data_IF_109958738792
#
_entry.id   IF_109958738792
#
_cell.length_a   1.000
_cell.length_b   1.000
_cell.length_c   1.000
_cell.angle_alpha   90.00
_cell.angle_beta   90.00
_cell.angle_gamma   90.00
#
_symmetry.space_group_name_H-M   'P 1'
#
loop_
_entity.id
_entity.type
_entity.pdbx_description
1 polymer ?
#
# COMPACT_ATOMS: atom_id res chain seq x y z
N UNK A 1 -27.69 -15.00 26.56
CA UNK A 1 -26.83 -14.59 25.43
C UNK A 1 -26.92 -13.72 25.07
N UNK A 2 -26.31 -12.52 25.37
CA UNK A 2 -26.51 -11.03 24.50
C UNK A 2 -26.48 -10.88 23.48
N UNK A 3 -26.39 -10.97 22.26
CA UNK A 3 -25.72 -10.44 20.96
C UNK A 3 -25.40 -9.20 20.99
N UNK A 4 -23.99 -8.43 21.31
CA UNK A 4 -23.43 -7.94 21.15
C UNK A 4 -23.26 -7.27 19.45
N UNK A 5 -24.29 -6.62 19.00
CA UNK A 5 -23.87 -6.26 17.34
C UNK A 5 -23.36 -5.20 18.04
N UNK A 6 -22.17 -5.30 17.18
CA UNK A 6 -21.21 -4.60 17.07
C UNK A 6 -21.36 -3.53 16.50
N UNK A 7 -22.40 -2.63 16.17
CA UNK A 7 -22.94 -1.17 15.67
C UNK A 7 -20.91 -1.01 15.37
N UNK A 8 -20.36 -0.81 14.04
CA UNK A 8 -19.18 -0.27 13.16
C UNK A 8 -19.51 1.43 13.61
N UNK A 9 -19.38 2.07 14.58
CA UNK A 9 -19.15 3.47 14.41
C UNK A 9 -18.15 3.91 13.71
N UNK A 10 -18.86 4.02 12.39
CA UNK A 10 -18.51 4.94 11.64
C UNK A 10 -18.72 6.51 12.08
N UNK A 11 -17.92 7.15 12.96
CA UNK A 11 -17.59 8.48 13.13
C UNK A 11 -17.58 9.22 11.24
N UNK A 12 -18.71 9.80 10.95
CA UNK A 12 -19.06 10.27 10.23
C UNK A 12 -17.80 11.87 10.13
N UNK A 13 -16.71 11.32 9.34
CA UNK A 13 -15.57 12.48 8.89
C UNK A 13 -16.79 13.80 8.53
N UNK A 14 -16.18 14.97 9.50
CA UNK A 14 -16.69 15.99 9.18
C UNK A 14 -16.01 16.39 8.23
N UNK A 15 -16.14 15.93 6.68
CA UNK A 15 -15.14 16.11 6.12
C UNK A 15 -15.37 17.40 5.29
N UNK A 16 -16.58 18.12 5.54
CA UNK A 16 -16.54 19.98 5.28
C UNK A 16 -15.27 20.44 5.46
N UNK A 17 -14.78 20.08 6.54
CA UNK A 17 -13.54 20.52 7.07
C UNK A 17 -12.50 20.11 6.18
N UNK A 18 -12.25 18.85 5.46
CA UNK A 18 -11.20 18.70 4.84
C UNK A 18 -11.35 18.99 3.63
N UNK A 19 -9.80 19.74 3.11
CA UNK A 19 -9.48 20.56 2.61
C UNK A 19 -8.41 19.63 1.18
N UNK A 20 -7.83 18.64 2.02
CA UNK A 20 -6.57 18.03 0.68
C UNK A 20 -6.94 16.34 1.72
N UNK A 21 -6.40 15.45 0.37
CA UNK A 21 -6.38 14.29 0.46
C UNK A 21 -5.27 13.60 0.07
N UNK A 22 -4.40 13.03 0.84
CA UNK A 22 -3.31 12.23 0.36
C UNK A 22 -3.67 10.75 0.44
N UNK A 23 -2.69 9.93 -0.63
CA UNK A 23 -2.80 8.77 -0.79
C UNK A 23 -1.37 7.80 -1.19
N UNK A 24 -1.60 6.96 -0.21
CA UNK A 24 -0.02 5.48 -0.91
C UNK A 24 -0.97 5.55 -2.64
N UNK A 25 0.30 5.08 -2.85
CA UNK A 25 0.59 4.92 -4.62
C UNK A 25 -0.15 3.34 -4.76
N UNK A 26 1.11 2.62 -3.61
CA UNK A 26 1.15 0.80 -4.80
C UNK A 26 0.06 0.59 -3.83
N UNK A 27 -0.82 -0.57 -3.84
CA UNK A 27 -2.01 -1.13 -2.97
C UNK A 27 -3.14 0.00 -2.62
N UNK A 28 -3.01 0.87 -3.28
CA UNK A 28 -4.06 2.18 -2.91
C UNK A 28 -4.78 2.92 -4.04
N UNK A 29 -3.84 3.65 -4.85
CA UNK A 29 -4.18 4.23 -6.22
C UNK A 29 -3.78 2.78 -7.65
N UNK A 30 -2.80 2.36 -7.26
CA UNK A 30 -2.40 1.83 -8.40
C UNK A 30 -1.63 0.11 -7.78
N UNK A 31 -1.66 -0.74 -8.97
CA UNK A 31 -1.15 -1.98 -8.76
C UNK A 31 -0.34 -2.65 -9.53
N UNK A 32 0.29 -3.60 -9.35
CA UNK A 32 1.05 -4.75 -10.28
C UNK A 32 0.09 -5.43 -11.51
N UNK A 33 0.67 -5.54 -12.54
CA UNK A 33 -0.11 -5.65 -13.68
C UNK A 33 0.75 -6.58 -14.76
N UNK A 34 0.83 -7.70 -15.05
CA UNK A 34 -0.23 -8.58 -14.38
C UNK A 34 -0.28 -8.29 -13.01
N UNK A 35 -1.52 -8.75 -12.06
CA UNK A 35 -0.95 -9.10 -10.65
C UNK A 35 -0.11 -10.26 -10.13
N UNK A 36 0.39 -9.47 -9.13
CA UNK A 36 1.37 -10.60 -8.20
C UNK A 36 1.02 -12.22 -7.93
N UNK A 37 -0.29 -12.15 -7.74
CA UNK A 37 -1.25 -13.11 -7.21
C UNK A 37 -0.82 -14.46 -8.37
N UNK A 38 -1.23 -13.72 -9.86
CA UNK A 38 -1.30 -14.53 -10.99
C UNK A 38 -0.06 -14.76 -11.31
N UNK A 39 0.95 -14.31 -11.31
CA UNK A 39 2.35 -14.60 -11.54
C UNK A 39 2.71 -15.60 -11.31
N UNK A 40 2.78 -14.97 -9.55
CA UNK A 40 2.68 -16.23 -8.63
C UNK A 40 2.38 -17.58 -8.42
N UNK A 41 1.17 -17.37 -8.93
CA UNK A 41 0.22 -18.70 -8.80
C UNK A 41 0.99 -19.40 -10.46
N UNK A 42 0.61 -18.80 -11.44
CA UNK A 42 1.84 -19.78 -12.58
C UNK A 42 2.99 -20.26 -12.15
N UNK A 43 3.93 -19.40 -11.75
CA UNK A 43 5.36 -19.79 -11.03
C UNK A 43 4.93 -21.27 -9.97
N UNK A 44 4.72 -21.05 -9.02
CA UNK A 44 4.02 -22.08 -8.15
C UNK A 44 2.88 -23.50 -8.69
N UNK A 45 2.73 -23.08 -9.68
CA UNK A 45 1.50 -24.61 -10.34
C UNK A 45 2.43 -25.26 -11.22
N UNK A 46 3.93 -24.84 -11.75
CA UNK A 46 5.20 -25.19 -12.35
C UNK A 46 6.11 -26.19 -11.41
N UNK A 47 6.20 -25.38 -10.26
CA UNK A 47 6.54 -26.00 -9.18
C UNK A 47 5.85 -27.15 -8.33
N UNK A 48 4.60 -27.79 -8.91
CA UNK A 48 3.57 -28.44 -8.14
C UNK A 48 2.95 -28.13 -7.12
N UNK A 49 3.11 -26.61 -7.01
CA UNK A 49 2.53 -26.37 -5.59
C UNK A 49 1.04 -25.09 -5.55
N UNK A 50 0.49 -25.53 -5.62
CA UNK A 50 -1.38 -25.21 -5.54
C UNK A 50 -2.13 -24.70 -4.60
N UNK A 51 -1.69 -22.93 -4.91
CA UNK A 51 -2.52 -22.11 -4.12
C UNK A 51 -3.48 -21.32 -5.29
N UNK A 52 -4.86 -20.78 -4.39
CA UNK A 52 -5.57 -20.02 -4.62
C UNK A 52 -4.67 -18.72 -4.69
N UNK A 53 -5.26 -17.35 -5.53
CA UNK A 53 -4.87 -16.28 -5.79
C UNK A 53 -4.83 -15.60 -4.01
N UNK A 54 -6.37 -16.07 -3.70
CA UNK A 54 -6.24 -15.33 -2.62
C UNK A 54 -5.67 -15.88 -1.04
N UNK A 55 -5.32 -17.26 -1.50
CA UNK A 55 -4.15 -17.59 -0.36
C UNK A 55 -3.00 -16.85 -0.46
N UNK A 56 -2.33 -16.82 -1.74
CA UNK A 56 -1.37 -16.35 -2.01
C UNK A 56 -1.07 -14.36 -2.06
N UNK A 57 -2.27 -13.93 -1.90
CA UNK A 57 -2.69 -12.73 -1.56
C UNK A 57 -2.68 -12.22 -0.16
N UNK A 58 -2.83 -13.57 1.43
CA UNK A 58 -2.34 -13.43 1.90
C UNK A 58 -1.23 -13.96 2.78
N UNK A 59 -0.46 -14.25 1.97
CA UNK A 59 0.89 -14.46 2.19
C UNK A 59 1.61 -13.55 1.96
N UNK A 60 1.53 -12.86 0.49
CA UNK A 60 2.15 -11.23 0.39
C UNK A 60 2.10 -10.64 1.68
N UNK A 61 1.01 -10.65 2.60
CA UNK A 61 0.62 -9.67 3.57
C UNK A 61 1.94 -10.27 4.45
N UNK A 62 1.88 -11.35 4.95
CA UNK A 62 3.44 -11.24 6.19
C UNK A 62 4.31 -11.16 5.39
N UNK A 63 5.19 -11.26 4.28
CA UNK A 63 5.96 -10.82 3.10
C UNK A 63 6.52 -9.40 3.15
N UNK A 64 5.30 -8.41 2.74
CA UNK A 64 5.11 -7.26 2.56
C UNK A 64 5.09 -6.65 4.00
N UNK A 65 5.24 -6.92 5.26
CA UNK A 65 5.55 -6.65 6.98
C UNK A 65 7.02 -6.96 7.30
N UNK A 66 7.37 -8.38 6.42
CA UNK A 66 8.72 -8.73 6.45
C UNK A 66 9.49 -7.69 5.88
N UNK A 67 9.13 -7.44 5.04
CA UNK A 67 10.12 -6.60 3.66
C UNK A 67 9.92 -4.74 4.94
N UNK A 68 8.85 -4.54 5.34
CA UNK A 68 8.89 -3.37 6.00
C UNK A 68 9.34 -3.34 7.25
N UNK A 69 10.05 -4.33 8.00
CA UNK A 69 10.63 -4.29 8.81
C UNK A 69 12.45 -4.41 8.61
N UNK A 70 12.55 -5.38 7.40
CA UNK A 70 13.73 -5.40 6.92
C UNK A 70 14.68 -4.20 6.76
N UNK A 71 13.59 -3.33 6.14
CA UNK A 71 13.64 -1.87 5.55
C UNK A 71 14.41 -0.52 6.68
N UNK A 72 13.57 -1.54 7.51
CA UNK A 72 14.54 -0.36 9.36
C UNK A 72 15.39 -0.67 9.49
N UNK A 73 16.16 -1.96 9.55
CA UNK A 73 17.21 -2.75 9.99
C UNK A 73 18.15 -1.99 8.55
N UNK A 74 17.94 -2.55 7.33
CA UNK A 74 19.14 -2.25 6.31
C UNK A 74 18.03 -2.34 5.05
N UNK A 75 18.20 -1.36 4.05
CA UNK A 75 17.45 -0.98 3.19
C UNK A 75 18.16 -2.04 2.56
N UNK A 76 17.32 -2.80 1.31
CA UNK A 76 17.55 -3.73 0.48
C UNK A 76 18.68 -3.39 -0.47
N UNK A 77 18.72 -1.87 -0.78
CA UNK A 77 19.91 -1.37 -1.99
C UNK A 77 21.18 -1.08 -1.33
N UNK A 78 21.41 -1.38 0.16
CA UNK A 78 22.43 -1.42 0.50
C UNK A 78 23.08 -2.72 1.17
N UNK A 79 22.40 -3.90 0.98
CA UNK A 79 22.61 -4.73 0.85
C UNK A 79 23.38 -5.80 -0.07
N UNK A 80 24.28 -6.95 0.18
CA UNK A 80 25.21 -7.82 -1.04
C UNK A 80 24.08 -8.55 -1.64
N UNK A 81 24.82 -9.57 -2.27
CA UNK A 81 23.91 -10.16 -3.67
C UNK A 81 23.79 -11.13 -2.58
N UNK A 82 24.47 -11.73 -1.76
CA UNK A 82 24.44 -12.99 -0.54
C UNK A 82 22.94 -12.63 -0.04
N UNK A 83 23.13 -11.23 0.73
CA UNK A 83 22.08 -10.71 1.62
C UNK A 83 20.88 -10.66 1.05
N UNK A 84 20.60 -10.12 -0.17
CA UNK A 84 19.79 -10.01 -0.70
C UNK A 84 19.09 -11.34 -1.14
N UNK A 85 19.76 -12.72 -1.59
CA UNK A 85 19.16 -14.13 -1.85
C UNK A 85 19.13 -14.78 -0.80
N UNK A 86 19.74 -13.75 0.57
CA UNK A 86 18.58 -14.78 1.82
C UNK A 86 17.62 -13.91 2.19
N UNK A 87 17.36 -12.93 2.19
CA UNK A 87 16.35 -11.98 2.36
C UNK A 87 15.00 -12.34 1.36
N UNK A 88 14.92 -12.72 0.06
CA UNK A 88 14.25 -13.03 -0.30
C UNK A 88 13.70 -14.41 -0.52
N UNK A 89 15.01 -15.05 -0.40
CA UNK A 89 14.83 -16.52 -0.20
C UNK A 89 13.64 -16.59 1.45
N UNK A 90 13.65 -15.89 2.40
CA UNK A 90 12.43 -16.08 3.15
C UNK A 90 10.97 -15.22 3.12
N UNK A 91 11.34 -13.96 2.12
CA UNK A 91 9.96 -13.21 1.60
C UNK A 91 9.75 -14.21 0.90
N UNK A 92 9.77 -14.91 0.10
CA UNK A 92 9.02 -16.05 -0.54
C UNK A 92 8.51 -16.91 0.32
N UNK A 93 9.46 -17.72 1.44
CA UNK A 93 9.16 -18.84 2.72
C UNK A 93 7.74 -17.71 3.29
N UNK A 94 7.59 -16.88 3.45
CA UNK A 94 6.89 -16.18 4.56
C UNK A 94 5.09 -16.35 3.50
N UNK A 95 5.26 -16.69 2.11
CA UNK A 95 4.08 -16.68 1.08
C UNK A 95 3.48 -17.91 1.61
N UNK A 96 4.38 -18.84 1.67
CA UNK A 96 3.85 -20.09 1.39
C UNK A 96 4.19 -20.65 2.63
N UNK A 97 4.93 -20.38 3.57
CA UNK A 97 4.38 -20.80 5.13
C UNK A 97 3.15 -20.58 5.85
N UNK A 98 2.98 -19.23 5.40
CA UNK A 98 1.54 -18.54 6.16
C UNK A 98 0.32 -19.40 5.37
N UNK A 99 0.51 -20.48 4.24
CA UNK A 99 -0.47 -21.32 3.74
C UNK A 99 -0.13 -22.89 4.14
N UNK A 100 0.88 -23.19 4.98
CA UNK A 100 1.48 -24.26 5.65
C UNK A 100 1.75 -25.02 4.92
N UNK A 101 2.28 -24.41 3.76
CA UNK A 101 3.63 -24.99 2.63
C UNK A 101 4.63 -25.08 3.09
N UNK A 102 5.42 -25.94 3.16
CA UNK A 102 6.97 -26.42 3.51
C UNK A 102 7.96 -26.21 2.38
N UNK A 103 8.77 -25.89 2.01
CA UNK A 103 9.93 -26.34 0.66
C UNK A 103 10.98 -25.89 1.42
N UNK A 104 12.12 -26.42 0.39
CA UNK A 104 13.64 -26.15 0.74
C UNK A 104 13.96 -24.63 0.48
N UNK A 105 15.01 -24.34 0.85
CA UNK A 105 15.62 -22.72 0.76
C UNK A 105 15.52 -22.52 -0.46
N UNK A 106 16.45 -23.66 -1.10
CA UNK A 106 16.55 -23.51 -2.55
C UNK A 106 15.43 -23.72 -3.44
N UNK A 107 14.71 -24.61 -3.06
CA UNK A 107 12.96 -24.06 -3.97
C UNK A 107 12.52 -22.64 -3.45
N UNK A 108 12.58 -22.21 -2.48
CA UNK A 108 11.85 -20.94 -2.02
C UNK A 108 12.60 -19.69 -2.93
N UNK A 109 13.82 -19.95 -2.63
CA UNK A 109 15.12 -19.14 -3.92
C UNK A 109 14.72 -18.94 -5.57
N UNK A 110 14.64 -20.75 -5.62
CA UNK A 110 13.82 -20.82 -7.15
C UNK A 110 12.81 -20.04 -7.38
N UNK A 111 11.65 -20.34 -6.78
CA UNK A 111 10.40 -19.86 -7.28
C UNK A 111 10.82 -18.04 -6.77
N UNK A 112 11.04 -17.89 -6.36
CA UNK A 112 11.41 -16.50 -6.08
C UNK A 112 12.52 -15.69 -7.73
N UNK A 113 13.53 -16.36 -7.97
CA UNK A 113 13.68 -16.32 -9.00
C UNK A 113 13.40 -15.83 -10.01
N UNK A 114 12.24 -16.83 -10.27
CA UNK A 114 11.39 -16.97 -11.27
C UNK A 114 9.96 -15.83 -11.52
N UNK A 115 10.42 -15.51 -10.11
CA UNK A 115 9.22 -14.12 -9.83
C UNK A 115 9.32 -12.91 -10.83
N UNK A 116 10.45 -12.82 -9.68
CA UNK A 116 11.95 -11.41 -9.95
C UNK A 116 11.67 -11.59 -11.63
N UNK A 117 11.81 -12.25 -12.44
CA UNK A 117 12.03 -12.35 -14.04
C UNK A 117 11.03 -11.85 -14.77
N UNK A 118 9.78 -12.06 -14.68
CA UNK A 118 8.47 -11.39 -14.92
C UNK A 118 8.56 -10.07 -14.76
N UNK A 119 8.12 -9.78 -16.35
CA UNK A 119 7.73 -8.00 -16.29
C UNK A 119 6.61 -8.12 -15.79
N UNK A 120 6.31 -6.46 -15.36
CA UNK A 120 5.11 -5.86 -14.72
C UNK A 120 5.16 -4.61 -15.01
N UNK A 121 3.79 -4.09 -14.93
CA UNK A 121 3.74 -3.03 -15.00
C UNK A 121 2.94 -1.88 -14.01
N UNK A 122 3.08 -0.81 -13.27
CA UNK A 122 2.29 -0.35 -12.22
C UNK A 122 1.30 0.24 -13.20
N UNK A 123 -0.36 0.60 -12.57
CA UNK A 123 -0.87 0.88 -13.13
C UNK A 123 -1.94 1.20 -12.52
N UNK A 124 -2.74 1.95 -12.86
CA UNK A 124 -3.27 2.71 -11.90
C UNK A 124 -4.95 1.76 -11.33
N UNK A 125 -5.77 1.70 -9.95
CA UNK A 125 -6.88 0.83 -10.17
C UNK A 125 -7.92 1.07 -10.93
N UNK A 126 -9.18 0.53 -10.97
CA UNK A 126 -10.04 1.26 -11.61
C UNK A 126 -11.30 1.87 -11.11
N UNK A 127 -11.05 2.10 -9.64
CA UNK A 127 -11.62 2.54 -8.65
C UNK A 127 -11.06 4.10 -8.64
N UNK A 128 -9.89 4.47 -9.48
CA UNK A 128 -8.64 5.22 -9.03
C UNK A 128 -9.38 6.54 -9.69
N UNK A 129 -9.69 6.56 -10.94
CA UNK A 129 -9.82 7.77 -11.04
C UNK A 129 -10.93 8.28 -11.26
N UNK A 130 -11.89 7.34 -10.87
CA UNK A 130 -13.45 7.93 -10.56
C UNK A 130 -13.89 8.49 -8.97
N UNK A 131 -13.17 8.23 -8.07
CA UNK A 131 -12.43 8.80 -6.77
C UNK A 131 -11.72 10.18 -7.22
N UNK A 132 -11.02 10.46 -8.07
CA UNK A 132 -10.03 11.60 -7.80
C UNK A 132 -10.80 12.82 -8.57
N UNK A 133 -11.63 12.21 -9.64
CA UNK A 133 -12.52 12.93 -11.01
C UNK A 133 -13.91 13.73 -9.62
N UNK A 134 -14.24 12.82 -8.59
CA UNK A 134 -15.25 13.20 -7.88
C UNK A 134 -14.70 14.03 -6.71
N UNK A 135 -13.54 14.23 -6.55
CA UNK A 135 -12.24 15.13 -5.25
C UNK A 135 -12.87 16.36 -6.18
N UNK A 136 -12.12 16.18 -6.88
CA UNK A 136 -11.54 17.61 -8.08
C UNK A 136 -13.21 18.41 -8.49
N UNK A 137 -14.33 18.09 -8.67
CA UNK A 137 -15.58 18.09 -8.86
C UNK A 137 -16.24 18.84 -7.56
N UNK A 138 -15.63 18.51 -6.53
CA UNK A 138 -16.00 19.08 -4.93
C UNK A 138 -15.23 20.13 -4.66
N UNK A 139 -13.94 20.51 -5.25
CA UNK A 139 -12.77 21.23 -5.04
C UNK A 139 -11.79 20.93 -3.84
N UNK A 140 -11.97 19.34 -4.19
CA UNK A 140 -10.80 19.08 -3.11
C UNK A 140 -9.54 18.53 -3.98
N UNK A 141 -8.33 18.96 -3.60
CA UNK A 141 -7.24 19.00 -3.99
C UNK A 141 -6.22 17.31 -3.45
N UNK A 142 -5.56 17.08 -4.06
CA UNK A 142 -5.00 15.45 -3.50
C UNK A 142 -3.71 15.28 -4.59
N UNK A 143 -2.58 14.61 -2.94
CA UNK A 143 -1.30 14.14 -3.58
C UNK A 143 -0.79 12.87 -3.80
N UNK A 144 0.21 12.37 -3.30
CA UNK A 144 0.51 10.92 -3.46
C UNK A 144 1.57 11.20 -2.51
N UNK A 145 1.81 10.31 -1.46
CA UNK A 145 2.96 10.06 -1.25
C UNK A 145 3.53 8.46 -0.32
N UNK A 146 4.74 8.26 -0.97
CA UNK A 146 4.82 6.55 -1.13
C UNK A 146 6.52 6.54 -0.59
N UNK A 147 6.49 5.03 -0.24
CA UNK A 147 7.82 4.27 -0.23
C UNK A 147 8.85 3.75 -1.24
N UNK A 148 8.80 4.71 -2.53
CA UNK A 148 9.21 4.22 -3.88
C UNK A 148 10.35 4.89 -3.85
N UNK A 149 11.45 3.86 -4.19
CA UNK A 149 12.51 4.84 -4.95
C UNK A 149 12.63 5.20 -6.10
N UNK A 150 11.59 6.07 -6.67
CA UNK A 150 11.56 6.58 -7.73
C UNK A 150 11.15 7.95 -7.71
N UNK A 151 11.56 9.16 -8.44
CA UNK A 151 10.99 10.80 -8.17
C UNK A 151 9.31 10.75 -8.59
N UNK A 152 9.08 11.58 -7.59
CA UNK A 152 7.32 11.78 -7.52
C UNK A 152 6.95 11.67 -8.81
N UNK A 153 7.39 13.29 -9.28
CA UNK A 153 7.24 13.53 -11.16
C UNK A 153 6.83 12.48 -12.27
N UNK A 154 7.81 11.93 -12.27
CA UNK A 154 7.60 10.67 -13.12
C UNK A 154 7.40 9.64 -13.01
N UNK A 155 7.11 9.32 -11.76
CA UNK A 155 5.88 8.60 -11.18
C UNK A 155 4.40 9.04 -11.43
N UNK A 156 3.49 9.91 -11.16
CA UNK A 156 3.06 11.08 -11.98
C UNK A 156 2.39 10.33 -13.14
N UNK A 157 3.55 10.85 -13.97
CA UNK A 157 3.36 10.91 -15.39
C UNK A 157 3.09 9.22 -15.87
N UNK A 158 4.09 8.69 -15.24
CA UNK A 158 3.92 7.42 -14.82
C UNK A 158 2.65 6.79 -15.33
N UNK A 159 1.92 7.06 -14.04
CA UNK A 159 0.93 6.44 -13.76
C UNK A 159 -0.72 7.52 -14.37
N UNK A 160 -0.44 8.60 -15.43
CA UNK A 160 -1.47 9.47 -15.82
C UNK A 160 -2.14 10.31 -14.83
N UNK A 161 -1.55 10.69 -13.74
CA UNK A 161 -1.84 11.17 -12.76
C UNK A 161 -1.86 12.47 -12.92
N UNK A 162 -0.76 13.28 -13.54
CA UNK A 162 -0.61 14.86 -13.75
C UNK A 162 -2.12 15.46 -13.65
N UNK A 163 -3.16 15.40 -14.05
CA UNK A 163 -4.43 15.88 -14.24
C UNK A 163 -5.58 16.00 -13.12
N UNK A 164 -4.71 15.46 -11.97
CA UNK A 164 -5.68 14.82 -10.66
C UNK A 164 -4.73 14.77 -9.62
N UNK A 165 -3.46 14.98 -9.42
CA UNK A 165 -3.16 14.98 -8.45
C UNK A 165 -1.94 16.40 -8.09
N UNK A 166 -1.77 17.25 -7.12
CA UNK A 166 -0.78 18.11 -7.32
C UNK A 166 0.42 18.14 -7.57
N UNK A 167 0.93 16.53 -7.04
CA UNK A 167 2.23 16.05 -6.75
C UNK A 167 1.73 14.51 -6.26
N UNK A 168 3.40 14.04 -6.10
CA UNK A 168 3.52 12.95 -5.19
C UNK A 168 5.13 12.86 -4.70
N UNK A 169 5.30 12.81 -3.00
CA UNK A 169 6.71 12.54 -2.68
C UNK A 169 6.64 11.53 -2.20
N UNK A 170 7.73 11.04 -2.56
CA UNK A 170 8.63 9.67 -2.20
C UNK A 170 9.75 9.81 -1.83
N UNK A 171 10.45 8.75 -1.32
CA UNK A 171 11.37 8.07 -0.15
C UNK A 171 12.43 8.54 -0.93
N UNK A 172 12.67 8.58 -2.24
CA UNK A 172 13.62 9.11 -3.36
C UNK A 172 13.50 10.87 -3.07
N UNK A 173 13.01 11.59 -3.01
CA UNK A 173 12.55 12.80 -3.14
C UNK A 173 12.95 13.45 -1.54
N UNK A 174 11.98 12.84 -0.64
CA UNK A 174 12.46 13.22 1.12
C UNK A 174 13.66 12.64 1.45
N UNK A 175 14.16 11.89 1.13
CA UNK A 175 15.26 10.85 2.33
C UNK A 175 14.61 9.97 3.23
N UNK A 176 13.22 10.12 3.69
CA UNK A 176 12.91 9.93 4.47
C UNK A 176 11.34 9.03 3.71
N UNK A 177 10.93 8.06 5.09
CA UNK A 177 9.81 7.16 4.32
C UNK A 177 8.98 7.07 5.64
N UNK A 178 7.48 6.57 5.31
CA UNK A 178 6.57 6.59 6.04
C UNK A 178 6.71 5.34 7.07
N UNK A 179 6.68 5.08 8.37
CA UNK A 179 6.06 6.19 9.51
C UNK A 179 6.86 7.23 9.82
N UNK A 180 8.25 7.68 9.08
CA UNK A 180 8.77 8.73 9.88
C UNK A 180 7.97 9.81 9.58
N UNK A 181 7.40 10.54 10.91
CA UNK A 181 6.84 11.63 10.36
C UNK A 181 7.47 13.17 9.29
N UNK A 182 8.39 13.18 9.03
CA UNK A 182 8.77 14.30 8.27
C UNK A 182 8.51 14.26 7.12
N UNK A 183 8.64 12.87 6.56
CA UNK A 183 7.71 12.69 4.81
C UNK A 183 6.13 13.76 5.09
N UNK A 184 5.37 13.10 5.60
CA UNK A 184 4.26 13.45 6.56
C UNK A 184 3.95 15.31 6.02
N UNK A 185 4.79 15.55 7.05
CA UNK A 185 4.75 17.09 7.73
C UNK A 185 5.32 18.02 6.41
N UNK A 186 6.58 17.01 5.46
CA UNK A 186 6.79 18.10 4.45
C UNK A 186 6.20 17.87 3.21
N UNK A 187 5.08 16.89 2.96
CA UNK A 187 3.89 16.73 2.44
C UNK A 187 2.67 17.53 2.24
N UNK A 188 2.46 17.95 4.05
CA UNK A 188 1.70 19.00 4.38
C UNK A 188 2.44 20.17 4.17
N UNK A 189 3.02 20.48 4.50
CA UNK A 189 3.82 22.19 3.96
C UNK A 189 3.79 22.31 2.31
N UNK A 190 4.28 21.91 1.73
CA UNK A 190 3.99 21.53 0.24
C UNK A 190 2.86 21.86 0.06
N UNK A 191 2.17 21.27 0.54
CA UNK A 191 0.18 21.47 0.16
C UNK A 191 -0.53 22.68 0.72
N UNK A 192 0.28 23.22 1.62
CA UNK A 192 0.12 24.70 2.23
C UNK A 192 -1.72 24.41 3.03
N UNK A 193 -1.44 23.38 3.90
CA UNK A 193 -2.79 23.20 4.40
C UNK A 193 -2.38 22.70 6.20
N UNK A 194 -3.33 22.48 6.82
CA UNK A 194 -3.38 22.07 8.14
C UNK A 194 -3.07 20.77 8.05
N UNK A 195 -2.35 19.70 9.10
CA UNK A 195 -2.95 18.66 9.60
C UNK A 195 -4.13 17.81 9.44
N UNK A 196 -4.80 18.85 10.23
CA UNK A 196 -5.74 18.64 10.82
C UNK A 196 -7.17 18.72 9.20
N UNK A 197 -7.01 19.14 8.72
CA UNK A 197 -7.96 19.62 7.52
C UNK A 197 -7.48 18.43 6.52
N UNK A 198 -6.27 17.53 6.85
CA UNK A 198 -5.99 16.70 5.86
C UNK A 198 -6.47 15.26 5.90
N UNK A 199 -6.58 14.07 5.07
CA UNK A 199 -7.25 12.74 5.09
C UNK A 199 -6.06 12.04 4.53
N UNK A 200 -5.47 11.20 4.93
CA UNK A 200 -4.43 10.23 4.09
C UNK A 200 -5.19 8.75 4.30
N UNK A 201 -5.15 8.52 3.04
CA UNK A 201 -5.79 7.03 2.30
C UNK A 201 -4.34 6.01 1.59
N UNK A 202 -4.29 4.61 2.66
CA UNK A 202 -3.18 4.18 2.37
C UNK A 202 -3.55 2.49 2.85
N UNK A 203 -2.59 1.25 2.35
CA UNK A 203 -3.40 -0.45 2.55
C UNK A 203 -2.13 -0.26 3.91
N UNK A 204 -1.05 0.38 4.42
CA UNK A 204 -0.56 -0.17 5.46
C UNK A 204 -0.67 0.35 6.98
N UNK A 205 -1.12 -0.59 7.22
CA UNK A 205 -1.41 -0.56 8.80
C UNK A 205 -0.20 0.76 9.75
N UNK A 206 0.60 0.28 9.74
CA UNK A 206 1.88 1.07 10.13
C UNK A 206 2.27 1.74 9.80
N UNK A 207 2.77 1.36 8.18
CA UNK A 207 3.37 2.53 7.14
C UNK A 207 2.36 4.17 7.56
N UNK A 208 1.36 3.70 7.14
CA UNK A 208 0.11 4.80 6.38
C UNK A 208 -0.60 5.24 7.50
N UNK A 209 -1.64 4.19 7.88
CA UNK A 209 -2.45 4.62 9.03
C UNK A 209 -1.97 4.76 10.43
N UNK A 210 -1.25 4.35 10.83
CA UNK A 210 -0.35 4.85 12.18
C UNK A 210 0.53 6.48 11.98
N UNK A 211 1.38 6.36 10.68
CA UNK A 211 2.29 7.47 10.41
C UNK A 211 1.70 8.51 10.31
N UNK A 212 0.32 8.83 9.47
CA UNK A 212 -0.34 9.77 9.08
C UNK A 212 -1.49 10.04 10.14
N UNK A 213 -1.93 9.60 10.90
CA UNK A 213 -2.23 9.58 12.23
C UNK A 213 -1.38 10.33 13.56
N UNK A 214 0.04 10.02 13.31
CA UNK A 214 1.58 10.62 14.13
C UNK A 214 1.74 11.83 13.70
N UNK A 215 1.16 12.34 12.37
CA UNK A 215 1.06 13.17 11.63
C UNK A 215 0.62 14.59 11.91
N UNK A 216 -1.04 14.06 12.36
CA UNK A 216 -1.92 15.04 12.96
C UNK A 216 -3.62 14.53 11.79
N UNK A 217 -3.01 13.98 10.46
CA UNK A 217 -4.04 13.56 9.82
C UNK A 217 -5.04 12.81 9.75
N UNK A 218 -6.17 12.89 9.19
CA UNK A 218 -6.91 11.81 9.63
C UNK A 218 -6.82 10.72 8.72
N UNK A 219 -6.55 9.19 9.56
CA UNK A 219 -6.23 8.33 8.64
C UNK A 219 -7.27 6.96 7.87
N UNK A 220 -6.99 7.11 7.13
CA UNK A 220 -8.30 5.50 6.37
C UNK A 220 -7.54 4.77 6.10
N UNK A 221 -7.47 3.11 6.33
CA UNK A 221 -6.79 1.97 6.05
C UNK A 221 -7.94 1.80 4.79
N UNK A 222 -7.32 1.97 3.75
CA UNK A 222 -7.80 0.98 2.49
C UNK A 222 -7.75 -0.86 2.14
N UNK A 223 -8.35 -1.66 2.91
CA UNK A 223 -8.05 -3.07 3.29
C UNK A 223 -9.15 -3.77 1.72
N UNK A 224 -8.32 -3.58 0.56
CA UNK A 224 -8.93 -4.06 -0.77
C UNK A 224 -9.34 -5.56 -0.79
N UNK A 225 -8.16 -6.39 -0.17
CA UNK A 225 -8.15 -7.78 0.04
C UNK A 225 -8.73 -8.12 1.85
N UNK A 226 -9.44 -7.71 2.23
CA UNK A 226 -10.19 -8.37 3.39
C UNK A 226 -9.37 -8.61 4.48
N UNK A 227 -7.90 -8.56 4.74
CA UNK A 227 -7.16 -8.83 5.65
C UNK A 227 -7.22 -8.45 7.20
N UNK A 228 -8.09 -7.58 7.03
CA UNK A 228 -8.07 -6.70 8.34
C UNK A 228 -9.84 -6.72 8.68
N UNK A 229 -10.49 -7.79 8.98
CA UNK A 229 -11.84 -7.62 9.60
C UNK A 229 -12.28 -6.99 10.51
N UNK A 230 -11.13 -7.52 11.97
CA UNK A 230 -11.14 -7.19 12.97
C UNK A 230 -10.46 -5.45 13.47
N UNK A 231 -10.58 -4.74 12.40
CA UNK A 231 -9.78 -3.27 12.55
C UNK A 231 -10.79 -2.97 12.66
N UNK A 232 -10.71 -1.46 14.10
CA UNK A 232 -11.50 -1.23 14.81
C UNK A 232 -11.40 0.92 14.00
N UNK A 233 -10.59 0.90 13.22
CA UNK A 233 -10.35 2.03 12.65
C UNK A 233 -11.18 2.66 11.60
N UNK A 234 -10.92 3.66 10.63
CA UNK A 234 -11.50 3.92 9.82
C UNK A 234 -10.94 3.10 8.59
N UNK A 235 -12.01 2.44 8.24
CA UNK A 235 -11.52 1.48 7.07
C UNK A 235 -12.79 1.68 5.80
N UNK A 236 -12.06 1.07 4.37
CA UNK A 236 -12.71 1.13 3.13
C UNK A 236 -12.47 -0.21 2.54
N UNK A 237 -12.86 -0.94 1.88
CA UNK A 237 -12.60 -1.82 0.64
C UNK A 237 -12.21 -1.25 -0.84
N UNK A 238 -13.09 -0.16 -1.01
CA UNK A 238 -12.64 0.16 -2.25
C UNK A 238 -12.29 1.82 -2.32
N UNK A 239 -12.02 2.53 -3.04
CA UNK A 239 -11.72 3.80 -3.22
C UNK A 239 -12.95 4.86 -3.05
N UNK A 240 -14.36 4.31 -4.16
CA UNK A 240 -15.65 4.49 -3.89
C UNK A 240 -15.70 4.71 -2.67
N UNK A 241 -16.19 4.00 -1.60
CA UNK A 241 -16.82 4.23 -0.42
C UNK A 241 -15.98 5.43 0.42
N UNK A 242 -15.11 5.94 -0.19
CA UNK A 242 -14.76 7.36 0.49
C UNK A 242 -15.73 8.48 0.59
N UNK A 243 -16.62 8.06 -0.78
CA UNK A 243 -17.74 9.29 -1.16
C UNK A 243 -18.65 8.76 0.55
N UNK A 244 -18.97 7.28 0.94
CA UNK A 244 -19.91 7.28 2.02
C UNK A 244 -19.28 8.07 3.25
N UNK A 245 -18.61 8.78 3.64
CA UNK A 245 -17.85 9.64 4.30
C UNK A 245 -18.15 10.97 3.94
N UNK A 246 -19.17 11.25 2.91
CA UNK A 246 -19.67 12.62 2.62
C UNK A 246 -20.73 12.81 2.84
#
# INVERSE_FOLDING_TARGET
>A
MIKITIKSMNIMLNLNKKKYFFFDIYGTLAGFYPQKEKIQKKILEQNKIFLSETQISYGYKFADEFMALQKKIKPLRDMSTSEKKDFFTEYENKILSSNNIQVSKDLSWKIWQEISLEKYSLRIFDDTKDLLEWLLSKGIKSAGITNMDIKGDQLMEDLKLTSFLDFIITSYDEKYEKPDKRIFISSINKANVNPEECVYVGDQIQSDYIGSKNAGMTPILIDRNGYYEEFSGNKIKSLGELKLFF
#
